data_IF_229036574691
#
_entry.id   IF_229036574691
#
_cell.length_a   1.000
_cell.length_b   1.000
_cell.length_c   1.000
_cell.angle_alpha   90.00
_cell.angle_beta   90.00
_cell.angle_gamma   90.00
#
_symmetry.space_group_name_H-M   'P 1'
#
loop_
_entity.id
_entity.type
_entity.pdbx_description
1 polymer ?
#
# COMPACT_ATOMS: atom_id res chain seq x y z
N UNK A 1 -25.55 -6.44 15.41
CA UNK A 1 -25.00 -7.28 14.08
C UNK A 1 -23.72 -6.75 13.62
N UNK A 2 -22.51 -7.29 13.23
CA UNK A 2 -20.99 -7.32 13.27
C UNK A 2 -21.09 -6.98 11.67
N UNK A 3 -20.29 -5.47 11.34
CA UNK A 3 -20.45 -4.97 10.15
C UNK A 3 -19.10 -6.18 9.05
N UNK A 4 -19.63 -6.92 8.39
CA UNK A 4 -18.74 -7.55 7.63
C UNK A 4 -16.99 -7.23 7.12
N UNK A 5 -16.66 -5.83 7.40
CA UNK A 5 -15.94 -5.11 7.17
C UNK A 5 -15.29 -5.20 8.45
N UNK A 6 -15.82 -5.26 10.07
CA UNK A 6 -15.13 -4.78 10.95
C UNK A 6 -13.94 -6.38 11.11
N UNK A 7 -12.63 -5.92 11.18
CA UNK A 7 -11.59 -6.64 12.19
C UNK A 7 -10.56 -6.01 11.51
N UNK A 8 -9.21 -7.36 11.73
CA UNK A 8 -7.85 -6.78 11.35
C UNK A 8 -7.42 -6.99 9.99
N UNK A 9 -8.30 -5.91 9.27
CA UNK A 9 -7.61 -6.37 8.30
C UNK A 9 -7.63 -5.23 7.09
N UNK A 10 -7.30 -5.40 5.76
CA UNK A 10 -7.00 -4.06 5.30
C UNK A 10 -8.05 -3.58 4.93
N UNK A 11 -9.59 -3.32 4.17
CA UNK A 11 -10.56 -3.19 4.62
C UNK A 11 -11.71 -2.82 5.60
N UNK A 12 -11.37 -2.30 6.49
CA UNK A 12 -12.26 -2.23 7.36
C UNK A 12 -13.55 -0.84 7.11
N UNK A 13 -13.30 -0.19 6.20
CA UNK A 13 -14.12 1.02 6.44
C UNK A 13 -14.15 1.03 4.62
N UNK A 14 -15.34 1.06 4.07
CA UNK A 14 -15.57 0.96 2.46
C UNK A 14 -16.34 2.38 2.29
N UNK A 15 -15.76 3.28 1.37
CA UNK A 15 -15.79 4.91 0.71
C UNK A 15 -16.66 4.96 -0.61
N UNK A 16 -17.60 5.80 -0.66
CA UNK A 16 -17.76 6.10 -1.94
C UNK A 16 -18.23 7.45 -2.38
N UNK A 17 -17.66 7.87 -3.55
CA UNK A 17 -17.76 9.11 -3.72
C UNK A 17 -19.61 9.60 -4.19
N UNK A 18 -20.08 10.68 -3.87
CA UNK A 18 -21.46 11.10 -3.40
C UNK A 18 -21.94 10.98 -5.26
N UNK A 19 -20.85 11.98 -5.90
CA UNK A 19 -20.64 12.41 -7.64
C UNK A 19 -21.46 11.28 -8.05
N UNK A 20 -20.05 10.15 -7.88
CA UNK A 20 -20.29 9.04 -8.58
C UNK A 20 -21.50 8.21 -8.05
N UNK A 21 -21.66 8.10 -7.16
CA UNK A 21 -23.90 7.50 -6.32
C UNK A 21 -24.18 8.43 -7.75
N UNK A 22 -24.15 9.99 -7.75
CA UNK A 22 -25.35 10.82 -8.50
C UNK A 22 -25.06 10.44 -9.83
N UNK A 23 -24.14 10.18 -10.82
CA UNK A 23 -23.84 9.76 -11.89
C UNK A 23 -24.74 8.35 -12.22
N UNK A 24 -24.31 7.64 -10.95
CA UNK A 24 -24.96 6.40 -11.65
C UNK A 24 -26.66 6.22 -11.43
N UNK A 25 -27.12 7.39 -10.53
CA UNK A 25 -28.93 7.53 -10.12
C UNK A 25 -29.17 8.14 -11.60
N UNK A 26 -28.65 9.31 -12.21
CA UNK A 26 -28.47 9.56 -13.20
C UNK A 26 -28.83 8.78 -14.71
N UNK A 27 -27.84 8.37 -14.31
CA UNK A 27 -28.25 6.50 -15.46
C UNK A 27 -29.20 6.10 -15.59
N UNK A 28 -30.42 6.07 -14.61
CA UNK A 28 -31.73 5.13 -13.93
C UNK A 28 -31.31 4.30 -12.87
N UNK A 29 -30.45 4.03 -12.21
CA UNK A 29 -30.39 3.34 -10.90
C UNK A 29 -31.56 3.92 -9.83
N UNK A 30 -32.12 3.51 -9.41
CA UNK A 30 -32.72 3.32 -8.03
C UNK A 30 -32.20 2.68 -7.09
N UNK A 31 -31.21 3.53 -6.01
CA UNK A 31 -30.88 3.44 -5.40
C UNK A 31 -30.68 4.30 -3.76
N UNK A 32 -30.80 3.48 -3.04
CA UNK A 32 -30.84 4.32 -1.80
C UNK A 32 -29.17 4.55 -1.11
N UNK A 33 -28.64 5.20 0.10
CA UNK A 33 -27.54 5.26 0.66
C UNK A 33 -27.06 4.37 0.96
N UNK A 34 -25.89 3.83 1.19
CA UNK A 34 -25.39 2.10 1.62
C UNK A 34 -25.84 0.99 0.34
N UNK A 35 -26.49 1.38 -0.86
CA UNK A 35 -27.12 0.20 -0.96
C UNK A 35 -25.86 -0.62 -2.10
N UNK A 36 -24.92 0.04 -2.29
CA UNK A 36 -23.38 -0.98 -2.20
C UNK A 36 -22.54 -1.69 -1.34
N UNK A 37 -22.95 -1.31 0.08
CA UNK A 37 -22.12 -1.86 0.99
C UNK A 37 -21.33 -0.91 1.60
N UNK A 38 -21.03 0.47 1.23
CA UNK A 38 -20.32 1.52 1.42
C UNK A 38 -20.78 2.17 2.79
N UNK A 39 -20.11 2.53 3.53
CA UNK A 39 -20.04 2.75 5.21
C UNK A 39 -19.83 3.83 5.34
N UNK A 40 -19.58 4.92 4.06
CA UNK A 40 -18.91 6.24 4.37
C UNK A 40 -19.38 6.88 2.63
N UNK A 41 -19.90 8.05 2.53
CA UNK A 41 -20.38 9.08 1.01
C UNK A 41 -19.44 9.73 1.60
N UNK A 42 -18.42 10.34 0.69
CA UNK A 42 -17.42 11.54 0.52
C UNK A 42 -18.00 12.02 -0.62
N UNK A 43 -18.25 13.87 -0.56
CA UNK A 43 -18.08 14.61 -1.75
C UNK A 43 -17.44 15.29 -1.44
N UNK A 44 -17.02 16.12 -2.76
CA UNK A 44 -15.67 17.16 -3.40
C UNK A 44 -14.58 16.24 -3.73
N UNK A 45 -14.29 14.86 -3.69
CA UNK A 45 -13.70 14.04 -4.09
C UNK A 45 -13.17 12.70 -5.12
N UNK A 46 -12.51 13.10 -6.28
CA UNK A 46 -12.57 11.88 -7.02
C UNK A 46 -11.57 10.78 -6.05
N UNK A 47 -12.28 10.42 -5.58
CA UNK A 47 -11.56 9.01 -4.53
C UNK A 47 -10.67 7.81 -5.63
N UNK A 48 -11.29 7.29 -6.55
CA UNK A 48 -10.91 6.62 -7.32
C UNK A 48 -9.19 7.16 -7.85
N UNK A 49 -8.99 8.59 -7.56
CA UNK A 49 -7.75 8.47 -8.23
C UNK A 49 -6.79 9.04 -7.29
N UNK A 50 -6.98 8.96 -6.36
CA UNK A 50 -6.24 9.60 -4.79
C UNK A 50 -5.23 7.96 -4.89
N UNK A 51 -3.78 8.69 -4.49
CA UNK A 51 -2.70 7.60 -3.96
C UNK A 51 -3.41 6.82 -2.85
N UNK A 52 -3.16 5.38 -3.01
CA UNK A 52 -3.09 4.67 -1.86
C UNK A 52 -2.21 4.93 -0.59
N UNK A 53 -2.64 4.77 0.41
CA UNK A 53 -2.22 5.38 1.63
C UNK A 53 -2.56 6.99 2.06
N UNK A 54 -3.52 7.83 1.21
CA UNK A 54 -3.88 9.20 1.29
C UNK A 54 -4.74 8.60 2.70
N UNK A 55 -4.75 9.62 3.62
CA UNK A 55 -5.32 10.07 4.76
C UNK A 55 -6.93 10.97 4.81
N UNK A 56 -7.93 10.32 5.61
CA UNK A 56 -8.65 11.28 4.89
C UNK A 56 -8.63 11.32 6.83
N UNK A 57 -9.05 12.65 7.47
CA UNK A 57 -9.12 13.31 8.39
C UNK A 57 -10.46 13.72 8.33
N UNK A 58 -11.49 12.69 9.50
CA UNK A 58 -13.28 13.31 9.47
C UNK A 58 -13.15 13.57 10.92
N UNK A 59 -13.34 14.61 11.50
CA UNK A 59 -13.53 14.80 12.89
C UNK A 59 -12.26 14.70 13.84
N UNK A 60 -12.31 13.70 14.60
CA UNK A 60 -11.36 12.87 15.15
C UNK A 60 -10.68 11.86 14.65
N UNK A 61 -11.38 10.90 13.93
CA UNK A 61 -11.24 9.73 13.21
C UNK A 61 -9.98 9.65 12.12
N UNK A 62 -9.18 9.43 11.75
CA UNK A 62 -8.19 9.00 11.03
C UNK A 62 -8.55 8.09 10.13
N UNK A 63 -8.59 7.74 8.77
CA UNK A 63 -8.96 6.35 8.37
C UNK A 63 -7.51 6.82 7.02
N UNK A 64 -7.17 5.68 6.56
CA UNK A 64 -6.11 5.50 5.47
C UNK A 64 -6.36 4.74 4.47
N UNK A 65 -5.88 4.89 3.48
CA UNK A 65 -6.94 4.18 1.79
C UNK A 65 -5.75 3.23 1.62
N UNK A 66 -6.29 2.43 1.35
CA UNK A 66 -5.73 0.99 1.29
C UNK A 66 -5.99 0.05 0.19
N UNK A 67 -7.22 0.41 -0.05
CA UNK A 67 -7.58 -0.48 -1.73
C UNK A 67 -8.91 0.39 -2.55
N UNK A 68 -8.36 0.44 -4.21
CA UNK A 68 -9.48 0.93 -4.45
C UNK A 68 -10.26 0.15 -5.51
N UNK A 69 -11.26 -0.17 -5.87
CA UNK A 69 -12.08 -1.19 -6.18
C UNK A 69 -12.25 -2.77 -5.27
N UNK A 70 -13.10 -3.50 -5.94
CA UNK A 70 -13.10 -4.81 -5.47
C UNK A 70 -13.90 -5.37 -6.30
N UNK A 71 -13.10 -6.70 -6.63
CA UNK A 71 -13.84 -7.71 -7.20
C UNK A 71 -15.15 -8.55 -6.86
N UNK A 72 -16.57 -8.10 -7.29
CA UNK A 72 -17.56 -9.20 -6.81
C UNK A 72 -17.95 -10.66 -7.34
N UNK A 73 -17.16 -11.09 -5.96
CA UNK A 73 -17.53 -12.97 -6.91
C UNK A 73 -18.97 -13.02 -7.00
N UNK A 74 -20.04 -12.29 -6.36
CA UNK A 74 -21.36 -12.93 -7.28
C UNK A 74 -22.04 -11.33 -7.91
N UNK A 75 -22.72 -11.44 -8.83
CA UNK A 75 -23.72 -10.06 -9.38
C UNK A 75 -24.38 -9.95 -8.40
N UNK A 76 -24.37 -8.86 -7.68
CA UNK A 76 -25.43 -8.60 -7.11
C UNK A 76 -26.98 -7.71 -7.37
N UNK A 77 -27.60 -7.42 -6.68
CA UNK A 77 -29.47 -6.95 -7.22
C UNK A 77 -28.83 -5.57 -8.64
N UNK A 78 -27.89 -4.68 -8.25
CA UNK A 78 -27.90 -3.98 -8.58
C UNK A 78 -27.20 -3.77 -9.88
N UNK A 79 -26.05 -5.13 -10.01
CA UNK A 79 -25.84 -5.56 -10.81
C UNK A 79 -26.69 -6.26 -12.26
N UNK A 80 -27.40 -7.41 -11.60
CA UNK A 80 -28.33 -7.61 -12.21
C UNK A 80 -29.52 -6.54 -12.88
N UNK A 81 -30.14 -5.99 -12.61
CA UNK A 81 -30.22 -4.63 -13.19
C UNK A 81 -30.11 -3.41 -13.51
N UNK A 82 -28.96 -3.18 -13.48
CA UNK A 82 -28.03 -2.40 -14.65
C UNK A 82 -27.02 -2.50 -15.73
N UNK A 83 -26.93 -3.76 -15.14
CA UNK A 83 -25.61 -4.63 -16.09
C UNK A 83 -24.07 -3.97 -15.46
N UNK A 84 -24.08 -3.23 -14.61
CA UNK A 84 -22.71 -2.56 -14.17
C UNK A 84 -23.15 -2.22 -12.21
N UNK A 85 -22.09 -2.24 -12.02
CA UNK A 85 -21.83 -2.19 -10.54
C UNK A 85 -20.41 -0.80 -10.30
N UNK A 86 -21.05 0.37 -9.48
CA UNK A 86 -19.43 1.30 -9.41
C UNK A 86 -18.66 0.63 -8.35
N UNK A 87 -18.76 0.25 -7.60
CA UNK A 87 -18.06 -0.06 -6.28
C UNK A 87 -16.95 -1.11 -6.89
N UNK A 88 -17.02 -1.77 -8.08
CA UNK A 88 -15.43 -2.27 -8.40
C UNK A 88 -14.43 -1.68 -8.65
N UNK A 89 -15.04 -0.39 -9.18
CA UNK A 89 -13.86 0.64 -9.81
C UNK A 89 -13.75 1.35 -8.90
N UNK A 90 -14.85 2.14 -8.24
CA UNK A 90 -14.55 3.28 -7.66
C UNK A 90 -14.82 3.15 -6.47
N UNK A 91 -15.28 2.16 -5.21
CA UNK A 91 -15.15 1.71 -4.64
C UNK A 91 -13.71 2.10 -3.65
N UNK A 92 -13.67 2.38 -2.36
CA UNK A 92 -12.68 2.64 -1.79
C UNK A 92 -12.77 2.21 -0.52
N UNK A 93 -11.34 1.42 -0.15
CA UNK A 93 -11.19 1.02 0.94
C UNK A 93 -10.02 1.46 2.32
N UNK A 94 -10.53 1.73 3.39
CA UNK A 94 -9.38 2.26 4.29
C UNK A 94 -9.75 1.11 5.84
N UNK A 95 -8.68 1.25 6.36
CA UNK A 95 -8.52 1.01 7.81
C UNK A 95 -8.23 2.53 9.00
N UNK A 96 -8.92 2.12 10.11
CA UNK A 96 -9.07 2.88 10.85
C UNK A 96 -7.51 3.04 11.87
N UNK A 97 -6.44 4.23 11.19
CA UNK A 97 -5.39 4.63 12.04
C UNK A 97 -5.88 5.17 13.00
N UNK A 98 -6.78 6.19 13.51
CA UNK A 98 -7.18 6.23 14.66
C UNK A 98 -8.82 6.81 14.95
N UNK A 99 -9.71 6.16 15.53
CA UNK A 99 -10.89 6.06 15.80
C UNK A 99 -11.01 7.32 16.43
N UNK A 100 -13.32 7.46 16.29
CA UNK A 100 -13.72 8.57 16.82
C UNK A 100 -14.92 8.59 16.25
N UNK A 101 -15.76 9.38 16.56
CA UNK A 101 -17.07 9.77 15.71
C UNK A 101 -17.23 10.92 15.21
N UNK A 102 -18.00 10.04 13.87
CA UNK A 102 -18.26 10.41 12.41
C UNK A 102 -19.56 10.55 12.01
N UNK A 103 -19.86 12.05 11.72
CA UNK A 103 -21.34 12.63 11.59
C UNK A 103 -21.58 12.96 10.47
N UNK A 104 -22.55 12.85 9.69
CA UNK A 104 -23.39 13.64 8.84
C UNK A 104 -23.36 15.04 8.47
N UNK A 105 -21.69 14.80 7.94
CA UNK A 105 -22.05 16.69 7.36
C UNK A 105 -20.73 17.02 7.86
N UNK A 106 -19.98 16.44 8.51
CA UNK A 106 -18.36 16.19 8.88
C UNK A 106 -17.40 16.53 8.23
N UNK A 107 -16.62 17.80 7.90
CA UNK A 107 -15.60 18.43 6.89
C UNK A 107 -15.01 16.54 7.29
N UNK A 108 -14.20 16.85 5.84
CA UNK A 108 -13.18 16.14 5.42
C UNK A 108 -12.04 16.65 5.15
N UNK A 109 -10.37 16.39 5.62
CA UNK A 109 -9.46 16.91 5.22
C UNK A 109 -8.58 15.55 4.48
N UNK A 110 -8.16 15.88 3.53
CA UNK A 110 -7.04 15.06 2.54
C UNK A 110 -5.94 15.12 3.13
N UNK A 111 -4.62 14.20 3.58
CA UNK A 111 -3.51 14.14 3.60
C UNK A 111 -2.93 13.38 2.49
N UNK A 112 -2.10 13.50 1.68
CA UNK A 112 -2.20 12.84 0.35
C UNK A 112 -1.30 11.92 1.01
N UNK A 113 -0.78 10.91 0.24
CA UNK A 113 0.14 9.87 0.46
C UNK A 113 1.42 10.36 -0.31
N UNK A 114 2.95 10.43 0.59
CA UNK A 114 3.98 10.74 -0.16
C UNK A 114 5.17 10.03 -0.12
N UNK A 115 5.57 9.49 -1.26
CA UNK A 115 6.44 7.82 -1.36
C UNK A 115 7.79 8.86 -0.52
N UNK A 116 8.18 10.03 -0.95
CA UNK A 116 9.50 10.40 -0.13
C UNK A 116 9.35 10.79 1.50
N UNK A 117 8.35 10.85 1.65
CA UNK A 117 8.04 10.86 3.33
C UNK A 117 7.83 9.71 3.87
N UNK A 118 7.24 8.91 3.29
CA UNK A 118 7.16 7.32 3.57
C UNK A 118 8.28 6.45 3.38
N UNK A 119 8.86 6.83 2.86
CA UNK A 119 10.52 6.60 2.97
C UNK A 119 11.31 6.80 4.12
N UNK A 120 11.22 8.20 4.47
CA UNK A 120 11.78 8.97 5.60
C UNK A 120 11.20 8.28 6.93
N UNK A 121 10.18 8.39 6.91
CA UNK A 121 9.11 7.96 8.43
C UNK A 121 9.19 6.04 8.44
N UNK A 122 10.11 5.45 7.59
CA UNK A 122 10.08 4.25 7.66
C UNK A 122 11.00 3.14 9.30
N UNK A 123 10.24 2.86 9.91
CA UNK A 123 11.30 1.78 10.41
C UNK A 123 12.79 1.64 10.00
N UNK A 124 14.10 1.76 10.84
CA UNK A 124 15.42 2.21 10.10
C UNK A 124 15.71 0.51 9.48
N UNK A 125 14.70 -0.73 10.17
CA UNK A 125 15.27 -1.97 9.94
C UNK A 125 14.25 -2.58 8.66
N UNK A 126 13.21 -1.74 8.38
CA UNK A 126 12.33 -2.27 7.55
C UNK A 126 12.98 -2.57 6.24
N UNK A 127 12.57 -3.33 5.49
CA UNK A 127 12.54 -3.78 4.05
C UNK A 127 11.89 -2.96 3.69
N UNK A 128 12.32 -2.07 2.38
CA UNK A 128 11.60 -1.20 1.32
C UNK A 128 12.02 -1.28 0.30
N UNK A 129 11.00 -1.37 -0.82
CA UNK A 129 10.72 -1.51 -2.01
C UNK A 129 9.86 -0.31 -2.72
N UNK A 130 10.70 0.10 -3.87
CA UNK A 130 10.05 0.83 -4.44
C UNK A 130 10.11 0.24 -6.05
N UNK A 131 8.60 0.21 -6.62
CA UNK A 131 8.81 -0.50 -8.14
C UNK A 131 8.06 0.68 -9.04
N UNK A 132 8.53 0.58 -10.08
CA UNK A 132 7.84 1.48 -11.19
C UNK A 132 7.78 0.90 -12.44
N UNK A 133 6.84 0.76 -12.47
CA UNK A 133 5.84 0.46 -13.99
C UNK A 133 6.71 1.44 -15.31
N UNK A 134 7.92 0.96 -16.38
CA UNK A 134 8.36 1.45 -17.12
C UNK A 134 7.81 1.57 -18.68
N UNK A 135 7.44 0.61 -18.48
CA UNK A 135 6.27 0.13 -19.81
C UNK A 135 5.15 -0.55 -19.75
N UNK A 136 4.26 -0.57 -21.40
CA UNK A 136 3.18 -1.54 -20.97
C UNK A 136 2.03 -0.10 -20.18
N UNK A 137 0.71 -0.47 -20.35
CA UNK A 137 -0.58 -0.46 -19.86
C UNK A 137 -0.45 1.14 -18.90
N UNK A 138 0.05 0.63 -17.91
CA UNK A 138 0.41 1.37 -16.48
C UNK A 138 1.74 2.10 -16.53
N UNK A 139 2.29 2.45 -17.80
CA UNK A 139 3.92 3.24 -17.53
C UNK A 139 3.50 4.19 -16.52
N UNK A 140 4.85 4.88 -15.50
CA UNK A 140 5.05 5.71 -14.81
C UNK A 140 4.23 5.43 -13.64
N UNK A 141 3.35 4.54 -13.86
CA UNK A 141 2.90 4.13 -12.17
C UNK A 141 3.88 3.42 -11.33
N UNK A 142 3.52 3.63 -9.50
CA UNK A 142 4.78 3.36 -9.01
C UNK A 142 4.09 2.77 -7.97
N UNK A 143 4.86 1.86 -6.82
CA UNK A 143 4.60 1.59 -5.61
C UNK A 143 5.47 1.30 -4.76
N UNK A 144 5.48 2.30 -3.10
CA UNK A 144 6.27 1.87 -1.86
C UNK A 144 5.74 0.77 -1.00
N UNK A 145 6.98 -0.48 -1.36
CA UNK A 145 6.44 -1.62 -0.44
C UNK A 145 7.12 -1.41 0.81
N UNK A 146 6.69 -1.86 1.77
CA UNK A 146 7.46 -1.61 3.14
C UNK A 146 7.17 -2.91 4.23
N UNK A 147 8.08 -3.88 4.10
CA UNK A 147 7.77 -5.72 4.72
C UNK A 147 6.53 -5.90 4.06
N UNK A 148 6.76 -5.95 2.82
CA UNK A 148 5.90 -6.30 2.02
C UNK A 148 4.67 -6.20 1.57
N UNK A 149 4.27 -4.68 2.18
CA UNK A 149 2.96 -4.02 2.25
C UNK A 149 2.87 -3.27 1.65
N UNK A 150 1.89 -2.80 -0.01
CA UNK A 150 2.09 -1.49 -0.11
C UNK A 150 1.65 -0.79 0.64
N UNK A 151 2.65 0.21 0.80
CA UNK A 151 2.83 1.60 1.90
C UNK A 151 1.93 2.65 0.98
N UNK A 152 2.25 3.53 -0.22
CA UNK A 152 1.92 4.45 -1.24
C UNK A 152 1.52 3.84 -2.15
N UNK A 153 0.99 3.77 -3.40
CA UNK A 153 0.46 3.63 -4.44
C UNK A 153 0.25 4.58 -5.36
N UNK A 154 0.60 5.27 -6.80
CA UNK A 154 0.36 6.28 -7.86
C UNK A 154 -0.06 5.21 -9.29
N UNK A 155 -0.92 5.67 -9.84
CA UNK A 155 -1.21 5.56 -11.31
C UNK A 155 -2.12 4.22 -11.52
N UNK A 156 -3.05 3.76 -10.42
CA UNK A 156 -3.96 2.25 -10.64
C UNK A 156 -3.14 1.52 -10.46
N UNK A 157 -1.96 1.19 -10.04
CA UNK A 157 -1.14 0.10 -9.91
C UNK A 157 -1.69 -0.72 -8.46
N UNK A 158 -2.38 -1.95 -8.75
CA UNK A 158 -3.03 -2.77 -8.16
C UNK A 158 -1.91 -4.15 -7.57
N UNK A 159 -1.75 -4.11 -6.37
CA UNK A 159 -0.69 -4.89 -5.46
C UNK A 159 -1.30 -6.46 -6.73
N UNK A 160 -2.47 -6.81 -6.65
CA UNK A 160 -2.94 -7.91 -6.83
C UNK A 160 -3.66 -8.23 -8.65
N UNK A 161 -2.91 -6.80 -8.95
CA UNK A 161 -3.35 -6.98 -10.78
C UNK A 161 -1.88 -7.08 -11.29
N UNK A 162 -0.78 -6.48 -10.86
CA UNK A 162 0.96 -6.96 -11.18
C UNK A 162 1.27 -8.16 -11.42
N UNK A 163 1.10 -9.55 -12.33
CA UNK A 163 1.51 -10.49 -12.33
C UNK A 163 2.86 -10.35 -12.47
N UNK A 164 3.31 -10.71 -12.21
CA UNK A 164 5.54 -10.61 -12.25
C UNK A 164 5.36 -11.31 -13.54
N UNK A 165 4.85 -12.07 -13.97
CA UNK A 165 4.79 -13.11 -15.48
C UNK A 165 3.88 -12.15 -16.47
N UNK A 166 3.19 -11.32 -15.75
CA UNK A 166 2.77 -10.53 -17.54
C UNK A 166 3.62 -9.89 -18.19
N UNK A 167 4.30 -10.57 -19.53
CA UNK A 167 5.37 -9.77 -20.20
C UNK A 167 5.32 -8.48 -21.13
N UNK A 168 3.67 -8.12 -20.72
CA UNK A 168 3.41 -7.32 -21.35
C UNK A 168 4.20 -6.00 -20.66
N UNK A 169 4.50 -5.73 -19.28
CA UNK A 169 4.51 -5.01 -18.20
C UNK A 169 5.86 -5.16 -18.04
N UNK A 170 7.01 -3.73 -18.07
CA UNK A 170 7.87 -3.59 -18.00
C UNK A 170 8.39 -2.88 -16.28
N UNK A 171 8.62 -3.59 -15.11
CA UNK A 171 8.91 -3.15 -13.97
C UNK A 171 10.60 -2.67 -13.47
N UNK A 172 10.84 -2.21 -13.01
CA UNK A 172 11.69 -1.32 -12.28
C UNK A 172 11.74 -1.82 -10.41
N UNK A 173 12.48 -2.30 -10.36
CA UNK A 173 12.79 -2.58 -8.96
C UNK A 173 13.49 -2.06 -8.14
N UNK A 174 13.70 -0.92 -7.20
CA UNK A 174 14.64 -0.55 -6.24
C UNK A 174 14.46 -1.38 -5.24
N UNK A 175 15.40 -1.38 -4.25
CA UNK A 175 15.56 -1.85 -2.81
C UNK A 175 16.26 -0.32 -2.30
N UNK A 176 15.44 0.31 -1.65
CA UNK A 176 15.60 1.38 -0.53
C UNK A 176 16.11 1.33 0.88
N UNK A 177 17.42 1.93 1.02
CA UNK A 177 17.84 2.24 2.60
C UNK A 177 18.28 0.77 3.10
N UNK A 178 18.30 -0.51 2.53
CA UNK A 178 18.95 -1.26 2.74
C UNK A 178 20.21 -1.28 3.00
N UNK A 179 20.87 -1.39 4.17
CA UNK A 179 22.33 -1.93 3.99
C UNK A 179 22.81 -2.97 2.83
N UNK A 180 24.08 -2.19 2.59
CA UNK A 180 24.84 -3.37 1.53
C UNK A 180 24.79 -4.39 2.45
N UNK A 181 24.48 -5.53 2.27
CA UNK A 181 25.47 -7.03 2.80
C UNK A 181 26.93 -7.69 2.25
N UNK A 182 27.60 -7.48 2.85
CA UNK A 182 29.15 -8.05 2.57
C UNK A 182 29.00 -9.25 3.24
N UNK A 183 29.35 -10.36 2.64
CA UNK A 183 29.47 -12.12 2.71
C UNK A 183 30.98 -11.59 3.07
N UNK A 184 31.33 -12.36 4.03
CA UNK A 184 33.40 -12.53 4.17
C UNK A 184 32.94 -14.39 4.21
N UNK A 185 34.06 -15.01 3.40
CA UNK A 185 34.54 -16.06 3.70
C UNK A 185 35.53 -16.68 4.11
N UNK A 186 35.79 -16.92 5.62
CA UNK A 186 36.92 -17.15 6.36
C UNK A 186 37.18 -16.29 7.34
N UNK A 187 37.44 -16.43 9.01
CA UNK A 187 37.83 -15.58 9.74
C UNK A 187 39.22 -15.31 9.70
N UNK A 188 39.75 -15.35 9.27
CA UNK A 188 41.58 -15.37 8.99
C UNK A 188 41.66 -13.70 9.37
N UNK A 189 43.39 -13.37 8.86
CA UNK A 189 43.44 -11.57 9.63
C UNK A 189 42.84 -10.83 8.31
N UNK A 190 42.90 -10.99 7.16
CA UNK A 190 42.60 -10.32 6.13
C UNK A 190 41.11 -10.05 6.28
N UNK A 191 39.97 -10.78 6.85
CA UNK A 191 38.75 -10.84 7.02
C UNK A 191 38.42 -9.94 7.77
N UNK A 192 39.72 -9.58 9.25
CA UNK A 192 39.56 -9.20 10.38
C UNK A 192 39.18 -7.49 10.26
N UNK A 193 40.35 -7.46 9.04
CA UNK A 193 41.00 -5.88 8.60
C UNK A 193 39.73 -5.53 7.87
N UNK A 194 39.26 -6.25 6.88
CA UNK A 194 38.20 -5.93 6.13
C UNK A 194 36.73 -5.13 6.79
N UNK A 195 36.25 -6.73 7.67
CA UNK A 195 35.07 -5.52 8.74
C UNK A 195 35.91 -4.53 9.54
N UNK A 196 36.18 -4.16 10.00
CA UNK A 196 36.70 -2.77 10.62
C UNK A 196 36.61 -1.75 9.62
N UNK A 197 37.13 -2.21 7.85
CA UNK A 197 37.23 -1.05 6.99
C UNK A 197 35.99 -0.79 6.55
N UNK A 198 34.84 -2.29 6.54
CA UNK A 198 33.60 -2.18 5.84
C UNK A 198 32.49 -2.12 6.70
N UNK A 199 32.82 -1.64 8.91
CA UNK A 199 32.06 -1.18 9.36
C UNK A 199 31.42 0.18 8.93
N UNK A 200 32.99 0.82 8.89
CA UNK A 200 33.10 2.39 8.63
C UNK A 200 31.80 2.81 7.38
N UNK A 201 31.72 1.96 6.72
CA UNK A 201 30.53 2.20 5.46
C UNK A 201 29.15 1.89 5.57
N UNK A 202 28.87 1.36 6.61
CA UNK A 202 27.22 0.65 6.74
C UNK A 202 26.93 -0.52 6.19
N UNK A 203 28.07 -0.92 5.80
CA UNK A 203 27.69 -2.67 5.52
C UNK A 203 27.08 -3.45 6.45
N UNK A 204 26.40 -4.20 6.26
CA UNK A 204 25.69 -5.14 7.08
C UNK A 204 26.09 -6.49 6.63
N UNK A 205 27.29 -6.66 7.71
CA UNK A 205 28.93 -7.72 7.51
C UNK A 205 28.37 -8.86 8.47
N UNK A 206 28.53 -10.24 7.57
CA UNK A 206 28.34 -11.42 7.64
C UNK A 206 29.72 -11.78 7.32
N UNK A 207 30.49 -13.00 8.72
CA UNK A 207 31.42 -13.42 8.48
C UNK A 207 31.18 -15.05 8.12
N UNK A 208 31.58 -15.64 7.55
CA UNK A 208 31.28 -17.86 7.35
C UNK A 208 32.75 -17.88 7.40
N UNK A 209 32.86 -18.63 8.74
CA UNK A 209 34.02 -19.46 8.99
C UNK A 209 33.52 -20.77 9.38
N UNK A 210 34.34 -22.06 8.99
CA UNK A 210 34.11 -23.26 9.12
C UNK A 210 35.45 -23.71 10.15
N UNK A 211 36.44 -22.87 10.28
CA UNK A 211 37.58 -23.54 11.28
C UNK A 211 36.88 -23.14 12.68
N UNK A 212 36.91 -23.73 13.31
CA UNK A 212 36.81 -23.49 15.06
C UNK A 212 37.75 -22.37 15.87
N UNK A 213 39.01 -22.46 15.03
CA UNK A 213 40.12 -21.72 15.99
C UNK A 213 39.96 -19.89 15.08
N UNK A 214 39.13 -19.37 14.10
CA UNK A 214 39.53 -18.26 13.98
C UNK A 214 37.88 -17.62 13.99
N UNK A 215 37.19 -18.58 14.67
CA UNK A 215 35.57 -17.98 15.24
C UNK A 215 35.65 -16.64 16.47
N UNK A 216 36.73 -16.59 16.63
CA UNK A 216 36.90 -15.40 17.59
C UNK A 216 37.67 -14.27 17.60
N UNK A 217 38.29 -14.09 15.86
CA UNK A 217 39.03 -12.97 15.57
C UNK A 217 37.76 -12.03 14.88
N UNK A 218 36.79 -12.73 14.13
CA UNK A 218 35.36 -12.16 13.86
C UNK A 218 34.88 -11.35 14.45
N UNK A 219 34.59 -11.51 16.04
CA UNK A 219 33.80 -10.98 17.05
C UNK A 219 34.82 -9.88 17.89
N UNK A 220 36.23 -9.77 17.14
CA UNK A 220 36.59 -8.61 17.78
C UNK A 220 36.94 -6.95 16.71
#
# INVERSE_FOLDING_TARGET
MGDAHAGKWHRQVSLLSAEKIDDFRARGAQIDNGAFGENLIISGFDLGNLPLGTRFCIGDTILEMTQIGKQCHSHCAIYKRMGECIMPKEGVFAVVVRGGQIHAGDEVKLIPANIYASIKDRPVDSRCELLTVIEGAHAGAKALYIDGRIRVAYGNVWADEIDDNDNSIVMFRQQIGSRPRLIICGGGHVSAALVRMASLLAFDIWVIEDRPLFDDNAKR
#
